data_IF_148372350760
#
_entry.id   IF_148372350760
#
_cell.length_a   1.000
_cell.length_b   1.000
_cell.length_c   1.000
_cell.angle_alpha   90.00
_cell.angle_beta   90.00
_cell.angle_gamma   90.00
#
_symmetry.space_group_name_H-M   'P 1'
#
loop_
_entity.id
_entity.type
_entity.pdbx_description
1 polymer ?
#
# COMPACT_ATOMS: atom_id res chain seq x y z
N UNK A 1 17.48 -12.48 -14.18
CA UNK A 1 16.21 -13.24 -14.15
C UNK A 1 14.91 -12.41 -14.92
N UNK A 2 13.67 -12.80 -15.40
CA UNK A 2 13.00 -11.45 -16.11
C UNK A 2 12.14 -11.87 -14.97
N UNK A 3 11.65 -10.70 -13.92
CA UNK A 3 10.92 -10.63 -12.69
C UNK A 3 9.78 -11.21 -13.45
N UNK A 4 8.83 -11.97 -12.51
CA UNK A 4 8.00 -12.71 -12.73
C UNK A 4 6.62 -11.66 -12.31
N UNK A 5 5.95 -11.14 -13.29
CA UNK A 5 4.38 -10.61 -12.85
C UNK A 5 4.06 -11.59 -12.13
N UNK A 6 3.33 -10.60 -10.75
CA UNK A 6 2.79 -11.15 -9.85
C UNK A 6 1.28 -10.53 -10.46
N UNK A 7 0.35 -11.62 -9.85
CA UNK A 7 -1.13 -11.65 -10.57
C UNK A 7 -1.81 -11.88 -8.56
N UNK A 8 -2.59 -10.45 -8.27
CA UNK A 8 -3.45 -10.71 -6.79
C UNK A 8 -4.36 -9.75 -7.19
N UNK A 9 -5.85 -10.72 -6.58
CA UNK A 9 -6.99 -10.46 -6.53
C UNK A 9 -7.52 -9.70 -5.41
N UNK A 10 -8.04 -8.48 -5.15
CA UNK A 10 -8.90 -7.59 -3.80
C UNK A 10 -10.34 -8.36 -4.29
N UNK A 11 -10.86 -8.84 -3.74
CA UNK A 11 -12.45 -9.38 -3.40
C UNK A 11 -13.34 -9.06 -2.36
N UNK A 12 -14.43 -9.44 -2.21
CA UNK A 12 -14.71 -8.78 -0.62
C UNK A 12 -16.59 -8.47 -0.98
N UNK A 13 -17.38 -8.35 -0.27
CA UNK A 13 -18.77 -8.23 -0.50
C UNK A 13 -18.81 -6.44 -0.54
N UNK A 14 -20.37 -5.81 -0.84
CA UNK A 14 -20.45 -4.90 -0.77
C UNK A 14 -20.06 -3.78 -0.04
N UNK A 15 -19.34 -2.74 -0.13
CA UNK A 15 -18.90 -1.63 1.30
C UNK A 15 -18.26 -2.38 2.29
N UNK A 16 -17.00 -2.60 1.73
CA UNK A 16 -16.17 -3.82 2.19
C UNK A 16 -14.98 -2.91 2.29
N UNK A 17 -14.83 -1.54 1.50
CA UNK A 17 -13.58 -0.79 1.34
C UNK A 17 -12.57 -0.99 0.23
N UNK A 18 -12.93 -2.28 -0.82
CA UNK A 18 -11.88 -2.29 -1.49
C UNK A 18 -11.78 -1.02 -2.51
N UNK A 19 -12.65 0.02 -3.02
CA UNK A 19 -12.28 1.30 -4.02
C UNK A 19 -10.98 2.24 -3.01
N UNK A 20 -11.15 2.06 -1.51
CA UNK A 20 -10.21 2.77 -1.02
C UNK A 20 -8.89 1.88 -1.11
N UNK A 21 -9.32 0.78 -0.75
CA UNK A 21 -7.74 -0.01 -0.49
C UNK A 21 -7.22 0.03 -1.98
N UNK A 22 -7.61 0.23 -3.20
CA UNK A 22 -7.19 -0.51 -3.82
C UNK A 22 -6.25 0.89 -4.55
N UNK A 23 -6.86 2.02 -4.27
CA UNK A 23 -6.09 3.30 -4.18
C UNK A 23 -4.75 3.44 -3.08
N UNK A 24 -5.15 3.31 -1.83
CA UNK A 24 -3.96 2.97 -1.28
C UNK A 24 -3.09 1.91 -1.32
N UNK A 25 -3.08 1.20 -2.24
CA UNK A 25 -1.96 -0.43 -2.67
C UNK A 25 -1.62 0.72 -3.57
N UNK A 26 -2.29 0.93 -4.89
CA UNK A 26 -1.75 1.55 -5.62
C UNK A 26 -0.74 3.08 -5.48
N UNK A 27 -0.33 3.19 -4.63
CA UNK A 27 0.00 4.65 -3.92
C UNK A 27 1.32 4.11 -3.77
N UNK A 28 0.87 3.45 -2.78
CA UNK A 28 2.44 2.63 -1.55
C UNK A 28 3.04 1.87 -2.56
N UNK A 29 2.58 1.05 -3.38
CA UNK A 29 3.31 0.23 -4.83
C UNK A 29 4.32 1.39 -5.24
N UNK A 30 3.35 1.95 -6.06
CA UNK A 30 3.94 3.29 -6.79
C UNK A 30 5.32 3.52 -6.10
N UNK A 31 4.92 4.21 -5.06
CA UNK A 31 5.88 4.80 -3.79
C UNK A 31 7.41 4.32 -4.12
N UNK A 32 7.28 2.45 -3.84
CA UNK A 32 8.20 1.68 -3.60
C UNK A 32 8.66 1.01 -4.95
N UNK A 33 8.30 1.66 -6.04
CA UNK A 33 9.03 1.58 -7.70
C UNK A 33 8.79 0.27 -7.90
N UNK A 34 6.88 -0.19 -8.22
CA UNK A 34 6.09 -1.05 -8.55
C UNK A 34 5.55 0.07 -9.64
N UNK A 35 5.63 -1.06 -10.81
CA UNK A 35 3.79 -0.62 -11.84
C UNK A 35 3.29 -1.37 -11.62
N UNK A 36 2.27 -0.65 -11.06
CA UNK A 36 0.56 -1.21 -10.69
C UNK A 36 -0.44 -1.49 -11.74
N UNK A 37 -0.67 -2.24 -12.02
CA UNK A 37 -1.65 -2.55 -12.57
C UNK A 37 -3.09 -2.49 -12.60
N UNK A 38 -4.46 -1.70 -12.59
CA UNK A 38 -5.22 -2.33 -12.29
C UNK A 38 -6.19 -2.34 -12.97
N UNK A 39 -6.96 -3.59 -12.69
CA UNK A 39 -7.94 -4.12 -13.71
C UNK A 39 -9.29 -3.96 -12.84
N UNK A 40 -10.13 -3.22 -13.62
CA UNK A 40 -11.53 -2.54 -12.82
C UNK A 40 -12.84 -3.90 -12.90
N UNK A 41 -13.47 -3.80 -11.62
CA UNK A 41 -14.90 -4.61 -11.57
C UNK A 41 -15.53 -5.08 -12.69
N UNK A 42 -15.27 -6.09 -13.48
CA UNK A 42 -16.29 -5.83 -14.72
C UNK A 42 -17.57 -5.79 -14.93
N UNK A 43 -18.69 -6.59 -13.67
CA UNK A 43 -19.75 -6.29 -13.43
C UNK A 43 -20.00 -4.67 -13.40
N UNK A 44 -19.09 -4.14 -12.63
CA UNK A 44 -20.01 -2.68 -12.45
C UNK A 44 -19.70 -1.66 -14.48
N UNK A 45 -18.93 -2.43 -15.09
CA UNK A 45 -18.96 -1.64 -16.35
C UNK A 45 -19.47 -2.00 -17.11
N UNK A 46 -20.05 -3.60 -16.81
CA UNK A 46 -21.30 -3.93 -17.43
C UNK A 46 -22.22 -3.60 -17.21
N UNK A 47 -23.28 -2.74 -15.56
CA UNK A 47 -24.09 -2.62 -15.58
C UNK A 47 -24.40 -0.69 -16.14
N UNK A 48 -23.17 -0.64 -16.13
CA UNK A 48 -23.34 0.86 -16.58
C UNK A 48 -23.26 1.18 -17.66
N UNK A 49 -22.52 0.24 -18.35
CA UNK A 49 -22.55 0.16 -19.32
C UNK A 49 -24.02 -0.02 -20.39
N UNK A 50 -25.20 -0.88 -19.57
CA UNK A 50 -26.64 -0.99 -20.71
C UNK A 50 -27.53 -2.24 -19.38
N UNK A 51 -26.65 -2.93 -18.52
CA UNK A 51 -27.17 -4.16 -18.00
C UNK A 51 -27.86 -3.18 -16.54
N UNK A 52 -28.43 -2.39 -16.24
CA UNK A 52 -28.52 -1.44 -14.80
C UNK A 52 -29.50 -2.16 -14.38
N UNK A 53 -30.54 -2.78 -14.53
CA UNK A 53 -31.56 -4.18 -14.11
C UNK A 53 -31.26 -5.70 -14.23
N UNK A 54 -29.72 -5.83 -14.33
CA UNK A 54 -29.15 -7.05 -13.91
C UNK A 54 -30.12 -8.07 -12.37
N UNK A 55 -30.20 -7.58 -11.69
CA UNK A 55 -31.12 -8.15 -10.58
C UNK A 55 -32.68 -8.77 -11.34
N UNK A 56 -33.15 -7.55 -11.97
CA UNK A 56 -34.78 -8.09 -12.31
C UNK A 56 -34.23 -9.06 -13.80
N UNK A 57 -33.58 -8.84 -14.54
CA UNK A 57 -33.18 -9.67 -15.14
C UNK A 57 -32.91 -11.42 -14.92
N UNK A 58 -31.93 -11.47 -13.87
CA UNK A 58 -32.15 -12.54 -13.05
C UNK A 58 -33.32 -12.95 -12.54
N UNK A 59 -34.25 -12.41 -11.70
CA UNK A 59 -35.27 -12.63 -11.12
C UNK A 59 -36.83 -13.58 -12.53
N UNK A 60 -36.49 -12.63 -13.49
CA UNK A 60 -37.47 -12.34 -14.44
C UNK A 60 -36.65 -13.40 -15.51
N UNK A 61 -35.90 -13.61 -16.16
CA UNK A 61 -35.29 -14.41 -17.16
C UNK A 61 -34.03 -15.05 -16.61
N UNK A 62 -34.30 -16.08 -16.03
CA UNK A 62 -32.92 -16.40 -15.72
C UNK A 62 -31.49 -17.14 -16.77
N UNK A 63 -32.35 -17.50 -17.90
CA UNK A 63 -31.42 -18.03 -18.97
C UNK A 63 -30.84 -17.00 -19.73
N UNK A 64 -31.43 -15.74 -19.71
CA UNK A 64 -30.67 -14.48 -19.92
C UNK A 64 -29.44 -14.22 -19.08
N UNK A 65 -29.81 -14.57 -17.50
CA UNK A 65 -29.02 -13.98 -16.71
C UNK A 65 -27.43 -14.69 -16.44
N UNK A 66 -27.80 -16.05 -16.41
CA UNK A 66 -26.55 -17.09 -17.03
C UNK A 66 -26.00 -16.67 -18.09
N UNK A 67 -26.48 -16.11 -19.30
CA UNK A 67 -25.35 -15.69 -20.71
C UNK A 67 -24.59 -14.39 -20.23
N UNK A 68 -25.52 -13.37 -19.36
CA UNK A 68 -24.73 -12.24 -19.05
C UNK A 68 -23.49 -12.83 -18.20
N UNK A 69 -23.60 -13.65 -16.99
CA UNK A 69 -22.54 -13.71 -15.95
C UNK A 69 -21.55 -14.54 -17.14
N UNK A 70 -22.00 -15.62 -17.96
CA UNK A 70 -20.72 -16.54 -19.27
C UNK A 70 -20.13 -15.33 -19.64
N UNK A 71 -20.37 -13.99 -20.25
CA UNK A 71 -20.13 -13.70 -20.99
C UNK A 71 -19.43 -12.34 -19.49
N UNK A 72 -19.48 -12.34 -19.11
CA UNK A 72 -18.69 -11.40 -17.68
C UNK A 72 -17.37 -12.36 -17.44
N UNK A 73 -17.31 -13.74 -16.98
CA UNK A 73 -16.51 -14.75 -16.77
C UNK A 73 -15.54 -14.63 -18.16
N UNK A 74 -16.04 -14.29 -19.57
CA UNK A 74 -15.04 -14.38 -20.92
C UNK A 74 -14.49 -13.14 -20.59
N UNK A 75 -15.25 -11.75 -20.11
CA UNK A 75 -14.45 -11.05 -20.31
C UNK A 75 -13.26 -10.97 -19.00
N UNK A 76 -13.66 -10.99 -18.05
CA UNK A 76 -12.90 -11.51 -17.11
C UNK A 76 -11.42 -12.13 -17.34
N UNK A 77 -11.41 -13.04 -18.01
CA UNK A 77 -10.56 -14.27 -18.43
C UNK A 77 -9.44 -13.25 -19.69
N UNK A 78 -10.16 -12.71 -20.73
CA UNK A 78 -10.20 -11.37 -21.85
C UNK A 78 -8.95 -10.76 -20.89
N UNK A 79 -9.43 -10.03 -20.14
CA UNK A 79 -9.14 -8.36 -19.31
C UNK A 79 -7.57 -9.17 -18.82
N UNK A 80 -7.21 -10.53 -18.30
CA UNK A 80 -6.33 -10.97 -17.50
C UNK A 80 -5.55 -10.90 -17.99
N UNK A 81 -5.46 -11.75 -20.00
CA UNK A 81 -4.84 -11.85 -20.61
C UNK A 81 -3.89 -10.78 -21.98
N UNK A 82 -4.47 -9.21 -21.86
CA UNK A 82 -4.44 -8.18 -21.97
C UNK A 82 -3.49 -7.77 -20.81
N UNK A 83 -3.87 -7.66 -19.82
CA UNK A 83 -2.83 -7.10 -18.64
C UNK A 83 -1.79 -7.84 -18.30
N UNK A 84 -1.68 -8.84 -18.54
CA UNK A 84 -0.56 -10.06 -18.40
C UNK A 84 0.31 -9.22 -19.62
N UNK A 85 0.00 -9.21 -21.14
CA UNK A 85 0.59 -9.03 -21.48
C UNK A 85 0.98 -7.30 -21.95
N UNK A 86 0.45 -6.40 -21.49
CA UNK A 86 0.82 -4.89 -21.08
C UNK A 86 2.17 -5.67 -20.26
N UNK A 87 1.60 -6.11 -18.94
CA UNK A 87 2.67 -5.91 -17.82
C UNK A 87 3.92 -6.64 -18.69
N UNK A 88 3.93 -7.38 -19.58
CA UNK A 88 5.21 -8.26 -20.21
C UNK A 88 5.81 -7.25 -21.12
N UNK A 89 5.44 -6.33 -21.63
CA UNK A 89 5.95 -4.85 -22.36
C UNK A 89 7.33 -4.18 -21.12
N UNK A 90 7.34 -4.20 -19.80
CA UNK A 90 7.72 -3.35 -19.08
C UNK A 90 8.86 -4.70 -18.08
N UNK A 91 9.60 -4.76 -19.13
CA UNK A 91 10.23 -6.06 -18.74
C UNK A 91 11.86 -5.84 -17.77
N UNK A 92 12.19 -4.79 -17.53
CA UNK A 92 13.14 -3.61 -16.91
C UNK A 92 12.43 -3.14 -15.63
N UNK A 93 11.25 -3.08 -15.10
CA UNK A 93 10.32 -2.77 -14.00
C UNK A 93 9.49 -3.57 -13.40
N UNK A 94 9.58 -3.71 -11.58
CA UNK A 94 8.85 -4.31 -10.93
C UNK A 94 7.27 -4.08 -11.56
N UNK A 95 6.79 -5.05 -11.68
CA UNK A 95 4.97 -4.84 -12.17
C UNK A 95 4.77 -6.26 -11.58
N UNK A 96 3.23 -5.38 -10.82
CA UNK A 96 2.34 -6.21 -10.25
C UNK A 96 0.79 -5.98 -11.03
N UNK A 97 -0.29 -7.00 -10.99
CA UNK A 97 -1.47 -6.60 -11.86
C UNK A 97 -2.71 -7.09 -10.61
N UNK A 98 -3.26 -6.48 -10.48
CA UNK A 98 -4.29 -5.97 -9.06
C UNK A 98 -5.60 -6.63 -9.88
N UNK A 99 -6.54 -7.18 -9.29
CA UNK A 99 -7.34 -7.54 -9.50
C UNK A 99 -8.48 -6.95 -9.18
N UNK A 100 -9.75 -5.69 -9.50
CA UNK A 100 -11.06 -5.94 -8.20
C UNK A 100 -12.26 -6.86 -8.70
N UNK A 101 -11.85 -7.64 -7.82
CA UNK A 101 -12.52 -8.83 -8.47
C UNK A 101 -12.03 -9.58 -9.65
N UNK A 102 -12.30 -10.73 -9.86
CA UNK A 102 -11.67 -11.72 -10.88
C UNK A 102 -12.42 -12.94 -10.94
N UNK A 103 -12.43 -13.76 -11.69
CA UNK A 103 -13.42 -14.69 -12.19
C UNK A 103 -13.80 -15.81 -11.50
N UNK A 104 -12.62 -15.80 -10.33
CA UNK A 104 -13.20 -16.58 -8.78
C UNK A 104 -14.55 -15.58 -7.86
N UNK A 105 -14.84 -14.89 -7.80
CA UNK A 105 -15.98 -14.05 -7.89
C UNK A 105 -17.54 -15.10 -8.13
N UNK A 106 -17.20 -15.47 -9.28
CA UNK A 106 -18.49 -15.57 -9.56
C UNK A 106 -19.36 -17.13 -9.88
N UNK A 107 -19.03 -17.84 -9.07
CA UNK A 107 -19.71 -18.78 -8.57
C UNK A 107 -20.30 -18.38 -7.48
N UNK A 108 -20.23 -16.91 -6.46
CA UNK A 108 -21.14 -16.25 -5.56
C UNK A 108 -22.43 -16.01 -6.15
N UNK A 109 -22.84 -15.78 -7.30
CA UNK A 109 -23.72 -15.19 -7.94
C UNK A 109 -24.57 -16.14 -8.68
N UNK A 110 -23.96 -17.31 -9.19
CA UNK A 110 -25.04 -18.73 -9.45
C UNK A 110 -24.85 -19.66 -8.96
N UNK A 111 -26.26 -20.25 -9.18
CA UNK A 111 -26.77 -21.74 -8.49
C UNK A 111 -25.52 -22.94 -8.77
N UNK A 112 -24.80 -23.76 -7.71
CA UNK A 112 -23.62 -24.62 -8.13
C UNK A 112 -23.82 -25.40 -9.54
N UNK A 113 -25.17 -25.73 -9.61
CA UNK A 113 -25.25 -26.67 -10.89
C UNK A 113 -25.86 -25.77 -11.60
N UNK A 114 -25.53 -24.79 -11.92
CA UNK A 114 -25.61 -23.93 -13.78
C UNK A 114 -24.29 -23.47 -13.68
N UNK A 115 -23.46 -23.03 -12.49
CA UNK A 115 -21.91 -22.71 -12.87
C UNK A 115 -21.19 -23.93 -13.35
N UNK A 116 -21.41 -24.82 -12.40
CA UNK A 116 -21.16 -26.30 -12.82
C UNK A 116 -20.88 -26.79 -14.55
N UNK A 117 -22.30 -26.65 -15.11
CA UNK A 117 -22.69 -27.11 -16.62
C UNK A 117 -22.11 -25.78 -17.65
N UNK A 118 -21.64 -24.64 -17.04
CA UNK A 118 -21.68 -23.37 -17.69
C UNK A 118 -19.97 -23.74 -17.96
N UNK A 119 -19.23 -23.94 -16.77
CA UNK A 119 -17.82 -24.19 -16.85
C UNK A 119 -17.05 -25.23 -17.89
N UNK A 120 -18.13 -26.30 -17.68
CA UNK A 120 -17.75 -27.40 -18.77
C UNK A 120 -18.33 -27.04 -20.31
N UNK A 121 -19.34 -26.69 -20.18
CA UNK A 121 -19.92 -26.05 -21.78
C UNK A 121 -18.67 -25.07 -22.28
N UNK A 122 -18.00 -24.79 -21.59
CA UNK A 122 -17.11 -23.37 -21.57
C UNK A 122 -15.62 -24.66 -22.20
N UNK A 123 -15.43 -25.46 -21.69
CA UNK A 123 -14.27 -26.57 -21.78
C UNK A 123 -13.20 -25.62 -20.77
N UNK A 124 -13.98 -24.96 -19.46
CA UNK A 124 -12.49 -24.28 -18.50
C UNK A 124 -12.29 -25.04 -17.43
N UNK A 125 -11.29 -25.67 -16.81
CA UNK A 125 -10.74 -26.08 -16.04
C UNK A 125 -10.94 -25.18 -14.27
N UNK A 126 -11.99 -24.93 -13.61
CA UNK A 126 -11.93 -24.41 -12.80
C UNK A 126 -11.15 -23.97 -11.77
N UNK A 127 -10.36 -25.49 -11.40
CA UNK A 127 -9.52 -25.57 -10.33
C UNK A 127 -8.17 -24.79 -10.77
N UNK A 128 -8.06 -24.69 -12.22
CA UNK A 128 -6.98 -23.77 -12.34
C UNK A 128 -7.48 -22.39 -12.69
N UNK A 129 -8.63 -22.29 -12.84
CA UNK A 129 -8.38 -20.70 -12.36
C UNK A 129 -8.36 -20.26 -11.18
N UNK A 130 -8.67 -20.91 -10.16
CA UNK A 130 -8.61 -20.76 -8.50
C UNK A 130 -6.96 -20.82 -8.06
N UNK A 131 -5.94 -20.99 -9.04
CA UNK A 131 -4.35 -20.87 -8.52
C UNK A 131 -3.95 -20.30 -9.39
N UNK A 132 -4.16 -19.45 -10.79
CA UNK A 132 -3.69 -19.06 -11.70
C UNK A 132 -2.93 -17.35 -10.73
N UNK A 133 -3.57 -16.98 -9.95
CA UNK A 133 -3.28 -15.89 -8.89
C UNK A 133 -2.05 -16.43 -7.97
N UNK A 134 -1.26 -15.15 -7.73
CA UNK A 134 -0.38 -15.68 -6.93
C UNK A 134 -0.75 -14.93 -5.10
N UNK A 135 -2.31 -14.45 -4.94
CA UNK A 135 -2.66 -14.20 -3.90
C UNK A 135 -3.95 -13.54 -3.92
N UNK A 136 -5.02 -13.98 -3.14
CA UNK A 136 -6.19 -13.53 -2.73
C UNK A 136 -6.53 -12.92 -1.90
N UNK A 137 -7.13 -11.51 -1.38
CA UNK A 137 -7.23 -10.74 -0.37
C UNK A 137 -8.58 -10.42 -0.18
N UNK A 138 -9.73 -11.22 0.47
CA UNK A 138 -11.51 -10.44 0.97
C UNK A 138 -11.55 -9.80 2.15
N UNK A 139 -11.67 -8.83 1.71
CA UNK A 139 -12.48 -7.93 2.36
C UNK A 139 -13.74 -8.24 3.09
N UNK A 140 -13.82 -8.50 4.23
CA UNK A 140 -15.13 -8.59 5.02
C UNK A 140 -16.10 -7.14 4.64
N UNK A 141 -17.32 -7.27 4.27
CA UNK A 141 -18.17 -6.09 4.21
C UNK A 141 -18.31 -5.41 5.33
N UNK A 142 -18.38 -4.25 5.72
CA UNK A 142 -18.83 -3.30 6.93
C UNK A 142 -19.90 -3.98 7.31
N UNK A 143 -21.40 -4.35 6.84
CA UNK A 143 -22.12 -4.96 7.53
C UNK A 143 -21.86 -5.94 8.47
N UNK A 144 -20.51 -6.67 8.39
CA UNK A 144 -20.42 -8.03 9.20
C UNK A 144 -19.09 -7.32 10.17
N UNK A 145 -19.38 -6.77 11.26
CA UNK A 145 -18.47 -6.46 12.69
C UNK A 145 -18.27 -4.92 12.28
N UNK A 146 -18.72 -4.21 11.48
CA UNK A 146 -18.74 -2.41 11.13
C UNK A 146 -19.90 -1.92 11.03
N UNK A 147 -20.93 -2.24 11.59
CA UNK A 147 -22.71 -1.93 10.16
C UNK A 147 -22.52 0.01 11.10
N UNK A 148 -21.99 -0.05 11.24
CA UNK A 148 -22.21 1.75 11.68
C UNK A 148 -21.60 2.40 10.58
N UNK A 149 -20.65 2.25 9.69
CA UNK A 149 -20.22 2.11 8.32
C UNK A 149 -20.74 1.70 7.15
N UNK A 150 -21.45 1.05 7.45
CA UNK A 150 -22.55 0.24 6.08
C UNK A 150 -23.16 1.37 5.35
N UNK A 151 -22.84 1.41 4.59
CA UNK A 151 -23.85 2.76 3.40
C UNK A 151 -24.00 1.85 2.19
N UNK A 152 -25.60 2.41 1.93
CA UNK A 152 -26.12 2.10 0.49
C UNK A 152 -25.71 3.62 -0.42
N UNK A 153 -25.40 4.22 0.35
CA UNK A 153 -25.57 5.74 -0.50
C UNK A 153 -24.37 5.99 -1.54
N UNK A 154 -23.59 4.89 -1.53
CA UNK A 154 -21.96 5.45 -2.73
C UNK A 154 -22.57 4.72 -3.83
N UNK A 155 -23.25 3.41 -4.08
CA UNK A 155 -23.50 3.06 -5.04
C UNK A 155 -25.29 2.69 -5.40
N UNK A 156 -25.99 3.98 -6.66
CA UNK A 156 -26.83 3.80 -7.01
C UNK A 156 -27.06 2.34 -7.33
N UNK A 157 -26.68 1.03 -7.67
CA UNK A 157 -27.00 -0.09 -7.64
C UNK A 157 -27.42 -0.76 -6.34
N UNK A 158 -27.08 -0.37 -5.73
CA UNK A 158 -27.14 -1.24 -3.91
C UNK A 158 -28.30 -1.22 -3.29
N UNK A 159 -28.87 -1.98 -3.51
CA UNK A 159 -30.46 -2.56 -2.54
C UNK A 159 -30.54 -3.37 -1.31
N UNK A 160 -29.26 -4.05 -0.81
CA UNK A 160 -29.32 -5.16 0.09
C UNK A 160 -28.95 -4.61 1.20
N UNK A 161 -30.00 -4.92 2.52
CA UNK A 161 -30.38 -4.86 3.69
C UNK A 161 -28.77 -5.26 4.56
N UNK A 162 -28.67 -5.47 5.53
CA UNK A 162 -27.59 -5.37 6.03
C UNK A 162 -27.23 -7.41 6.23
N UNK A 163 -28.19 -7.68 6.81
CA UNK A 163 -28.13 -9.42 6.72
C UNK A 163 -28.03 -9.85 5.21
N UNK A 164 -28.51 -9.41 4.17
CA UNK A 164 -28.49 -9.64 2.82
C UNK A 164 -26.71 -9.87 1.94
N UNK A 165 -26.24 -8.22 2.90
CA UNK A 165 -25.11 -7.99 2.57
C UNK A 165 -23.75 -8.89 3.06
N UNK A 166 -24.05 -9.06 4.17
CA UNK A 166 -23.27 -10.33 5.21
C UNK A 166 -23.45 -12.14 4.60
N UNK A 167 -24.43 -12.12 3.81
CA UNK A 167 -25.24 -13.39 3.04
C UNK A 167 -24.07 -13.26 2.05
N UNK A 168 -24.24 -12.47 0.66
CA UNK A 168 -23.65 -12.04 0.02
C UNK A 168 -21.49 -12.16 0.27
N UNK A 169 -21.35 -11.38 0.93
CA UNK A 169 -20.11 -11.52 1.61
C UNK A 169 -19.22 -13.23 1.82
N UNK A 170 -20.60 -13.49 2.81
CA UNK A 170 -19.99 -15.11 2.91
C UNK A 170 -19.52 -16.10 1.70
N UNK A 171 -20.83 -15.28 0.62
CA UNK A 171 -20.96 -16.19 -0.50
C UNK A 171 -19.27 -16.02 -1.32
N UNK A 172 -18.77 -14.48 -1.41
CA UNK A 172 -17.95 -14.54 -2.78
C UNK A 172 -17.16 -14.97 -1.30
N UNK A 173 -16.66 -14.89 -0.27
CA UNK A 173 -15.91 -15.70 0.30
C UNK A 173 -15.14 -17.22 0.00
N UNK A 174 -16.46 -17.52 0.16
CA UNK A 174 -16.69 -19.51 -0.63
C UNK A 174 -16.46 -19.46 -1.27
N UNK A 175 -16.43 -18.95 -2.36
CA UNK A 175 -16.22 -19.04 -3.88
C UNK A 175 -14.50 -19.24 -4.18
N UNK A 176 -13.99 -18.69 -2.91
CA UNK A 176 -12.27 -18.51 -3.35
C UNK A 176 -12.17 -19.81 -2.38
N UNK A 177 -12.62 -20.21 -1.55
CA UNK A 177 -12.59 -21.42 -1.14
C UNK A 177 -11.50 -22.82 -1.77
N UNK A 178 -10.22 -22.98 -1.04
CA UNK A 178 -9.36 -23.55 -1.63
C UNK A 178 -8.21 -23.15 -2.62
N UNK A 179 -7.99 -22.24 -2.66
CA UNK A 179 -7.45 -21.27 -3.27
C UNK A 179 -5.68 -21.43 -2.34
N UNK A 180 -4.87 -21.86 -2.64
CA UNK A 180 -3.63 -22.18 -1.47
C UNK A 180 -3.26 -20.41 -0.86
N UNK A 181 -3.74 -18.93 -1.24
CA UNK A 181 -2.92 -18.15 -1.15
C UNK A 181 -4.07 -17.28 -0.41
N UNK A 182 -5.45 -17.65 -0.04
CA UNK A 182 -6.64 -16.78 0.52
C UNK A 182 -6.06 -16.14 1.89
N UNK A 183 -5.85 -14.59 1.79
CA UNK A 183 -5.69 -14.09 2.87
C UNK A 183 -7.35 -13.36 3.59
N UNK A 184 -7.94 -13.23 4.66
CA UNK A 184 -9.12 -12.41 5.32
C UNK A 184 -8.94 -11.71 6.22
N UNK A 185 -9.13 -10.18 5.41
CA UNK A 185 -9.11 -9.21 6.34
C UNK A 185 -10.54 -8.80 6.97
N UNK A 186 -10.73 -9.08 8.09
CA UNK A 186 -12.06 -8.40 9.13
C UNK A 186 -12.09 -6.80 9.15
N UNK A 187 -13.36 -6.93 9.87
CA UNK A 187 -13.71 -5.56 10.40
C UNK A 187 -13.03 -5.74 12.01
N UNK A 188 -12.47 -6.52 12.68
CA UNK A 188 -11.97 -6.41 14.24
C UNK A 188 -11.45 -5.09 14.42
N UNK A 189 -10.48 -4.56 13.24
CA UNK A 189 -10.08 -2.98 13.63
C UNK A 189 -10.42 -1.66 12.69
N UNK A 190 -10.08 -0.99 13.38
CA UNK A 190 -10.29 0.51 12.76
C UNK A 190 -10.21 0.01 11.03
N UNK A 191 -10.77 1.36 10.23
CA UNK A 191 -10.57 1.27 9.23
C UNK A 191 -8.98 1.49 8.28
N UNK A 192 -8.26 2.39 9.20
CA UNK A 192 -6.70 2.59 8.78
C UNK A 192 -5.86 1.63 9.07
N UNK A 193 -6.12 0.74 10.50
CA UNK A 193 -5.48 -0.81 10.42
C UNK A 193 -5.81 -1.83 9.40
N UNK A 194 -6.67 -1.51 8.78
CA UNK A 194 -7.79 -2.52 7.60
C UNK A 194 -7.26 -2.83 6.81
N UNK A 195 -6.56 -1.46 6.40
CA UNK A 195 -5.82 -0.87 5.16
C UNK A 195 -4.32 -1.81 5.12
N UNK A 196 -3.84 -1.03 6.52
CA UNK A 196 -2.66 -1.63 6.68
C UNK A 196 -2.25 -3.77 6.73
N UNK A 197 -3.52 -3.85 7.30
CA UNK A 197 -3.66 -5.38 7.03
C UNK A 197 -3.61 -5.77 5.51
N UNK A 198 -4.67 -5.30 4.87
CA UNK A 198 -4.29 -5.50 3.40
C UNK A 198 -2.73 -5.39 2.79
N UNK A 199 -2.20 -3.89 2.78
CA UNK A 199 -0.68 -3.98 2.68
C UNK A 199 0.19 -5.13 2.85
N UNK A 200 0.15 -5.48 4.40
CA UNK A 200 0.87 -6.70 4.28
C UNK A 200 0.64 -7.85 3.62
N UNK A 201 -0.65 -8.50 3.65
CA UNK A 201 -0.62 -9.21 2.52
C UNK A 201 -0.23 -9.39 1.25
N UNK A 202 -0.50 -8.15 0.63
CA UNK A 202 -0.09 -7.46 -0.81
C UNK A 202 1.51 -8.01 -0.53
N UNK A 203 2.18 -7.30 0.11
CA UNK A 203 3.43 -7.03 0.77
C UNK A 203 4.10 -8.65 0.25
N UNK A 204 3.46 -9.26 1.80
CA UNK A 204 4.07 -10.68 1.99
C UNK A 204 3.84 -11.81 0.22
N UNK A 205 2.96 -11.18 -0.85
CA UNK A 205 2.47 -11.89 -1.93
C UNK A 205 3.86 -11.65 -2.80
N UNK A 206 4.19 -9.69 -2.41
CA UNK A 206 5.36 -9.58 -3.27
C UNK A 206 6.85 -9.88 -2.58
N UNK A 207 6.81 -10.51 -1.63
CA UNK A 207 8.28 -10.69 -1.33
C UNK A 207 8.46 -9.83 -0.71
N UNK A 208 8.15 -8.76 -1.05
CA UNK A 208 8.35 -7.24 0.26
C UNK A 208 8.50 -7.62 1.39
N UNK A 209 9.27 -7.07 2.41
CA UNK A 209 9.65 -6.60 3.46
C UNK A 209 8.06 -5.85 4.29
N UNK A 210 7.08 -6.72 4.87
CA UNK A 210 6.35 -5.95 5.38
C UNK A 210 6.15 -4.27 6.37
N UNK A 211 5.94 -3.37 5.67
CA UNK A 211 5.87 -2.71 6.56
C UNK A 211 5.22 -2.31 7.51
N UNK A 212 5.37 -2.81 8.70
CA UNK A 212 4.55 -2.31 10.18
C UNK A 212 5.24 -1.31 11.41
N UNK A 213 4.15 -0.41 11.69
CA UNK A 213 4.72 0.81 12.43
C UNK A 213 5.58 0.69 13.31
N UNK A 214 6.89 -0.43 13.74
CA UNK A 214 7.66 -0.29 14.13
C UNK A 214 8.75 0.28 13.40
N UNK A 215 9.13 1.70 13.10
CA UNK A 215 10.81 2.29 12.66
C UNK A 215 11.64 1.94 13.94
N UNK A 216 12.67 1.12 13.96
CA UNK A 216 13.63 1.04 14.84
C UNK A 216 15.09 2.17 13.74
N UNK A 217 15.38 2.91 15.07
CA UNK A 217 16.64 3.52 14.17
C UNK A 217 17.83 3.35 15.44
N UNK A 218 18.70 3.73 14.46
CA UNK A 218 20.34 3.18 14.74
C UNK A 218 21.17 4.16 14.27
N UNK A 219 22.02 4.89 15.28
CA UNK A 219 22.58 5.99 15.54
C UNK A 219 24.06 5.07 14.53
N UNK A 220 24.92 5.48 13.14
CA UNK A 220 26.32 4.96 12.42
C UNK A 220 27.55 6.07 13.27
N UNK A 221 28.38 5.45 13.43
CA UNK A 221 29.59 5.96 13.52
C UNK A 221 30.33 7.10 12.33
N UNK A 222 30.06 6.72 11.57
CA UNK A 222 30.25 7.41 10.17
C UNK A 222 29.46 6.59 9.15
N UNK A 223 29.96 7.61 8.06
CA UNK A 223 28.98 7.08 6.49
C UNK A 223 29.95 5.40 6.21
N UNK A 224 29.03 4.88 5.60
CA UNK A 224 29.47 3.64 5.33
C UNK A 224 30.11 3.05 3.80
N UNK A 225 30.80 2.38 3.88
CA UNK A 225 31.86 1.98 2.25
C UNK A 225 30.84 1.38 0.90
N UNK A 226 30.22 2.54 0.05
CA UNK A 226 29.30 2.32 -0.94
C UNK A 226 30.00 1.36 -1.93
N UNK A 227 31.32 0.84 -1.57
CA UNK A 227 31.78 0.09 -2.60
C UNK A 227 31.37 -1.58 -2.28
N UNK A 228 30.95 -1.81 -1.10
CA UNK A 228 29.76 -2.82 -0.37
C UNK A 228 29.29 -3.55 -1.29
N UNK A 229 29.08 -4.94 -1.01
CA UNK A 229 28.04 -5.17 -2.23
C UNK A 229 26.40 -5.02 -1.84
N UNK A 230 25.98 -4.47 -0.61
CA UNK A 230 24.50 -4.41 -0.46
C UNK A 230 24.33 -3.45 -0.86
N UNK A 231 25.02 -2.21 -1.03
CA UNK A 231 25.35 -0.70 -1.20
C UNK A 231 25.70 -0.42 -2.88
N UNK A 232 26.67 -0.91 -2.98
CA UNK A 232 26.74 -0.49 -4.13
C UNK A 232 25.97 0.17 -5.28
N UNK A 233 24.93 -0.73 -5.16
CA UNK A 233 23.84 -0.34 -6.41
C UNK A 233 22.44 0.29 -5.75
N UNK A 234 22.31 0.64 -4.44
CA UNK A 234 21.61 1.16 -3.66
C UNK A 234 21.13 2.75 -4.69
N UNK A 235 19.82 3.32 -4.98
CA UNK A 235 20.14 4.41 -5.87
C UNK A 235 19.64 5.57 -4.41
N UNK A 236 20.30 6.53 -4.48
CA UNK A 236 20.89 7.48 -3.81
C UNK A 236 18.89 8.42 -3.96
N UNK A 237 18.18 8.44 -3.00
CA UNK A 237 17.30 9.62 -3.03
C UNK A 237 17.12 10.87 -1.79
N UNK A 238 17.21 11.69 -2.49
CA UNK A 238 17.50 13.25 -2.20
C UNK A 238 15.94 13.54 -1.33
N UNK A 239 16.58 13.96 -0.03
CA UNK A 239 15.11 14.49 0.26
C UNK A 239 15.35 15.87 1.38
N UNK A 240 14.55 16.93 0.74
CA UNK A 240 13.87 18.00 1.71
C UNK A 240 12.90 18.12 2.21
N UNK A 241 13.09 18.62 3.50
CA UNK A 241 11.69 18.40 4.09
C UNK A 241 11.73 19.94 5.37
N UNK A 242 10.46 20.13 5.24
CA UNK A 242 10.12 21.25 6.05
C UNK A 242 8.61 21.17 7.01
N UNK A 243 9.18 21.90 8.69
CA UNK A 243 7.65 21.74 9.06
C UNK A 243 7.24 23.16 8.96
N UNK A 244 5.68 23.03 8.94
CA UNK A 244 4.92 24.19 8.68
C UNK A 244 3.97 24.80 10.17
N UNK A 245 4.42 25.75 10.34
CA UNK A 245 3.16 26.45 11.73
C UNK A 245 2.16 25.99 11.57
N UNK A 246 1.60 25.48 12.68
CA UNK A 246 -0.03 24.80 12.98
C UNK A 246 -0.56 25.43 13.99
N UNK A 247 -2.00 25.72 13.78
CA UNK A 247 -2.58 26.67 14.43
C UNK A 247 -2.96 26.01 15.86
N UNK A 248 -3.12 24.34 15.42
CA UNK A 248 -3.43 23.76 16.97
C UNK A 248 -2.46 23.15 17.67
N UNK A 249 -2.47 22.89 18.99
CA UNK A 249 -1.33 22.63 19.43
C UNK A 249 -1.41 21.10 19.77
N UNK A 250 -1.00 20.79 19.40
CA UNK A 250 -0.34 18.62 19.31
C UNK A 250 -0.42 18.38 17.91
N UNK A 251 -0.56 19.51 17.01
CA UNK A 251 -0.40 19.16 15.53
C UNK A 251 1.07 19.57 14.93
N UNK A 252 1.31 18.72 14.06
CA UNK A 252 2.99 18.26 13.35
C UNK A 252 2.30 18.40 11.64
N UNK A 253 2.85 19.96 10.76
CA UNK A 253 2.48 19.78 9.63
C UNK A 253 3.93 19.73 9.29
N UNK A 254 4.30 18.76 8.43
CA UNK A 254 5.68 18.38 7.36
C UNK A 254 5.39 18.60 5.86
N UNK A 255 5.70 19.21 5.31
CA UNK A 255 5.94 18.97 3.89
C UNK A 255 7.55 18.29 3.33
N UNK A 256 7.33 17.63 2.57
CA UNK A 256 8.92 16.59 2.23
C UNK A 256 8.40 16.74 0.61
N UNK A 257 10.05 17.07 -0.09
CA UNK A 257 10.16 17.00 -1.79
C UNK A 257 11.15 16.17 -1.57
N UNK A 258 10.89 14.64 -2.42
CA UNK A 258 11.59 13.40 -2.92
C UNK A 258 11.83 13.68 -3.93
N UNK A 259 13.19 13.99 -4.34
CA UNK A 259 14.17 13.41 -5.93
C UNK A 259 14.96 12.27 -5.85
N UNK A 260 14.55 11.79 -6.94
CA UNK A 260 15.58 10.33 -7.66
C UNK A 260 15.53 10.99 -9.11
N UNK A 261 16.51 11.26 -9.15
CA UNK A 261 17.34 10.80 -10.66
C UNK A 261 16.51 12.63 -11.10
N UNK A 262 15.84 12.56 -12.30
CA UNK A 262 14.76 13.89 -12.91
C UNK A 262 13.63 14.01 -12.23
N UNK A 263 13.57 12.92 -11.75
CA UNK A 263 11.57 13.25 -10.59
C UNK A 263 11.83 13.99 -9.64
N UNK A 264 10.89 14.56 -9.28
CA UNK A 264 10.60 15.28 -7.99
C UNK A 264 9.17 14.85 -7.60
N UNK A 265 9.00 14.33 -6.58
CA UNK A 265 7.42 13.61 -5.97
C UNK A 265 7.46 14.97 -4.42
N UNK A 266 6.01 15.56 -4.29
CA UNK A 266 5.72 16.41 -3.12
C UNK A 266 5.00 15.72 -2.18
N UNK A 267 5.14 15.75 -0.92
CA UNK A 267 4.15 15.43 -0.14
C UNK A 267 3.59 15.73 1.54
N UNK A 268 2.52 16.21 2.00
CA UNK A 268 2.09 16.48 3.24
C UNK A 268 2.18 15.87 3.87
N UNK A 269 2.65 16.39 5.11
CA UNK A 269 2.37 15.27 6.18
C UNK A 269 1.82 16.05 7.50
N UNK A 270 0.23 15.03 8.06
CA UNK A 270 0.00 15.85 8.97
C UNK A 270 -0.01 14.74 10.03
N UNK A 271 0.45 14.98 10.82
CA UNK A 271 0.51 14.40 12.67
C UNK A 271 -0.53 14.88 13.80
N UNK A 272 -1.03 14.56 14.80
CA UNK A 272 -1.86 14.98 14.93
C UNK A 272 -1.72 13.85 16.56
N UNK A 273 -0.77 14.28 17.58
CA UNK A 273 -0.98 13.57 19.38
C UNK A 273 -2.46 13.71 19.99
N UNK A 274 -2.54 12.12 19.79
CA UNK A 274 -3.87 11.83 20.55
C UNK A 274 -3.56 11.66 21.90
N UNK A 275 -4.45 11.61 22.84
CA UNK A 275 -4.45 11.53 24.04
C UNK A 275 -3.62 10.29 25.03
N UNK A 276 -3.50 9.39 24.16
CA UNK A 276 -2.80 8.57 24.15
C UNK A 276 -1.76 8.17 23.44
N UNK A 277 -0.33 7.32 23.68
CA UNK A 277 0.51 7.43 22.72
C UNK A 277 0.82 7.04 21.36
N UNK A 278 -0.70 7.19 21.04
CA UNK A 278 -0.69 6.66 19.31
C UNK A 278 -1.02 7.97 19.01
N UNK A 279 -0.18 8.21 17.88
CA UNK A 279 -0.01 9.29 16.90
C UNK A 279 -1.02 9.20 15.83
N UNK A 280 -1.46 9.50 14.84
CA UNK A 280 -2.58 9.75 13.71
C UNK A 280 -1.63 10.58 13.14
N UNK A 281 -1.11 9.47 11.68
CA UNK A 281 -0.50 10.11 10.71
C UNK A 281 -0.83 9.83 9.56
N UNK A 282 -1.44 11.13 8.54
CA UNK A 282 -2.22 11.31 7.63
C UNK A 282 -0.64 11.82 6.27
N UNK A 283 -0.44 11.05 5.67
CA UNK A 283 0.42 11.22 4.54
C UNK A 283 -0.52 11.76 3.02
N UNK A 284 -0.20 12.36 2.47
CA UNK A 284 -0.82 12.83 1.23
C UNK A 284 0.28 13.27 0.52
N UNK A 285 -0.10 13.08 -1.57
CA UNK A 285 0.71 13.88 -2.10
C UNK A 285 0.14 14.95 -2.84
N UNK A 286 1.19 16.20 -3.02
CA UNK A 286 0.93 17.49 -3.30
C UNK A 286 1.35 17.59 -4.59
N UNK A 287 1.12 18.55 -5.17
CA UNK A 287 1.40 18.93 -6.44
C UNK A 287 2.99 20.08 -6.39
N UNK A 288 3.25 20.37 -7.21
CA UNK A 288 5.24 20.86 -7.01
C UNK A 288 4.39 22.42 -6.70
N UNK A 289 3.20 23.20 -6.99
CA UNK A 289 2.66 24.35 -6.89
C UNK A 289 2.38 24.43 -5.44
N UNK A 290 1.65 23.59 -5.15
CA UNK A 290 1.26 23.41 -3.76
C UNK A 290 2.43 23.14 -2.40
N UNK A 291 3.08 22.85 -2.99
CA UNK A 291 4.38 22.72 -2.11
C UNK A 291 5.09 23.99 -2.19
N UNK A 292 5.28 24.47 -3.31
CA UNK A 292 5.90 25.68 -3.48
C UNK A 292 5.22 26.59 -2.36
N UNK A 293 3.30 26.82 -2.63
CA UNK A 293 3.03 27.36 -1.81
C UNK A 293 2.83 27.55 -0.25
N UNK A 294 2.82 26.33 0.27
CA UNK A 294 2.86 25.58 1.42
C UNK A 294 4.41 26.28 2.02
N UNK A 295 5.41 25.88 1.25
CA UNK A 295 6.43 26.34 1.81
C UNK A 295 6.76 27.71 2.19
N UNK A 296 5.84 28.61 2.07
CA UNK A 296 5.79 30.04 2.71
C UNK A 296 4.74 29.80 4.09
N UNK A 297 4.84 29.11 4.96
CA UNK A 297 4.38 28.69 5.97
C UNK A 297 5.16 28.02 6.94
N UNK A 298 6.49 27.84 6.34
CA UNK A 298 7.56 27.30 6.98
C UNK A 298 7.58 27.65 8.34
N UNK A 299 7.72 26.89 9.80
CA UNK A 299 7.78 27.22 10.72
C UNK A 299 9.28 27.65 10.99
N UNK A 300 9.48 29.25 11.41
CA UNK A 300 10.77 29.62 11.42
C UNK A 300 11.76 29.05 12.85
N UNK A 301 10.74 28.10 13.48
CA UNK A 301 11.33 27.92 14.70
C UNK A 301 12.43 26.41 14.68
N UNK A 302 12.23 26.22 13.23
CA UNK A 302 12.88 24.55 12.78
C UNK A 302 13.74 25.26 11.41
N UNK A 303 14.96 24.24 11.15
CA UNK A 303 15.34 24.37 10.01
C UNK A 303 14.86 23.35 8.67
N UNK A 304 15.07 23.83 7.90
CA UNK A 304 15.03 22.64 6.24
C UNK A 304 16.21 21.66 6.72
N UNK A 305 16.12 20.59 6.44
CA UNK A 305 16.34 19.29 6.40
C UNK A 305 16.85 18.82 5.20
N UNK A 306 17.78 18.37 5.10
CA UNK A 306 18.63 18.06 3.97
C UNK A 306 19.12 16.89 4.05
N UNK A 307 18.87 15.35 3.61
CA UNK A 307 19.45 14.13 3.29
C UNK A 307 19.41 13.41 2.55
N UNK A 308 20.51 12.53 2.33
CA UNK A 308 20.46 11.67 1.44
C UNK A 308 20.36 10.18 1.53
N UNK A 309 19.00 9.35 1.14
CA UNK A 309 18.76 8.41 1.85
C UNK A 309 18.66 7.46 0.73
N UNK A 310 19.26 6.17 1.17
CA UNK A 310 19.88 4.57 0.59
C UNK A 310 19.36 3.47 0.92
N UNK A 311 18.43 3.05 -0.17
CA UNK A 311 17.80 1.82 0.57
C UNK A 311 18.28 0.59 0.00
N UNK A 312 18.53 -0.67 1.30
CA UNK A 312 19.22 -1.50 0.35
C UNK A 312 18.24 -2.98 1.43
N UNK A 313 18.53 -3.97 0.75
CA UNK A 313 18.24 -5.08 1.56
C UNK A 313 19.38 -6.26 2.18
N UNK A 314 19.63 -6.49 3.70
CA UNK A 314 20.51 -7.44 3.90
C UNK A 314 19.39 -8.00 4.87
N UNK A 315 19.42 -9.57 4.14
CA UNK A 315 18.97 -10.82 5.01
C UNK A 315 17.63 -10.82 4.91
N UNK A 316 17.06 -10.48 3.69
CA UNK A 316 15.70 -10.24 3.51
C UNK A 316 14.95 -8.76 4.56
N UNK A 317 15.90 -7.76 5.06
CA UNK A 317 15.70 -6.81 5.66
C UNK A 317 15.80 -5.26 5.02
N UNK A 318 15.00 -4.93 5.09
CA UNK A 318 14.59 -3.75 4.44
C UNK A 318 15.48 -2.22 4.97
N UNK A 319 16.78 -1.84 4.49
CA UNK A 319 16.98 -0.88 5.64
C UNK A 319 17.09 0.63 4.81
N UNK A 320 16.80 1.73 5.29
CA UNK A 320 16.91 2.69 5.18
C UNK A 320 18.13 3.58 5.51
N UNK A 321 19.33 3.91 5.06
CA UNK A 321 20.26 4.73 5.46
C UNK A 321 20.38 6.35 5.31
N UNK A 322 19.80 7.02 6.39
CA UNK A 322 20.13 8.10 6.03
C UNK A 322 21.83 9.04 6.17
N UNK A 323 21.88 9.80 5.52
CA UNK A 323 23.11 10.45 5.40
C UNK A 323 22.43 12.17 5.27
N UNK A 324 23.01 12.41 6.18
CA UNK A 324 22.18 14.39 6.72
C UNK A 324 23.49 15.31 6.02
N UNK A 325 22.74 16.03 5.42
CA UNK A 325 23.36 17.13 4.96
C UNK A 325 23.67 18.21 6.39
N UNK A 326 22.61 18.45 7.25
CA UNK A 326 22.54 19.14 8.26
C UNK A 326 21.52 18.60 9.48
N UNK A 327 22.21 18.57 10.41
CA UNK A 327 23.45 18.46 11.09
C UNK A 327 24.67 17.42 9.87
N UNK A 328 25.78 18.36 9.82
CA UNK A 328 26.63 17.22 8.62
C UNK A 328 27.08 15.84 9.83
N UNK A 329 27.53 15.31 8.65
CA UNK A 329 27.98 13.62 9.52
C UNK A 329 27.47 13.09 10.16
N UNK A 330 25.89 13.25 10.24
CA UNK A 330 24.85 12.27 10.66
C UNK A 330 24.49 11.39 9.90
N UNK A 331 24.69 10.20 10.42
CA UNK A 331 24.28 8.83 9.64
C UNK A 331 23.39 7.91 10.18
N UNK A 332 22.13 7.85 9.94
CA UNK A 332 20.78 7.08 11.13
C UNK A 332 20.64 5.87 9.69
N UNK A 333 20.59 4.59 10.42
CA UNK A 333 20.01 3.75 9.62
C UNK A 333 18.49 3.13 10.50
N UNK A 334 17.19 3.50 9.71
CA UNK A 334 16.16 3.04 9.81
C UNK A 334 15.47 1.61 9.19
N UNK A 335 14.76 1.21 9.61
CA UNK A 335 13.93 -0.41 9.46
C UNK A 335 12.56 -0.27 9.80
N UNK A 336 11.57 -0.43 9.00
CA UNK A 336 10.47 -0.78 9.70
C UNK A 336 10.00 -2.23 9.60
N UNK A 337 9.80 -3.10 10.67
CA UNK A 337 9.62 -4.28 11.14
C UNK A 337 7.62 -4.22 11.09
N UNK A 338 7.71 -5.51 11.34
CA UNK A 338 6.31 -6.24 11.10
C UNK A 338 5.70 -6.54 12.93
N UNK A 339 6.60 -6.53 13.47
CA UNK A 339 6.14 -7.30 15.07
C UNK A 339 7.63 -6.36 16.33
N UNK A 340 6.98 -5.93 16.76
CA UNK A 340 7.94 -5.81 17.95
C UNK A 340 9.11 -6.19 18.47
N UNK A 341 8.89 -7.40 18.59
CA UNK A 341 9.75 -9.16 18.63
C UNK A 341 10.65 -9.11 17.76
N UNK A 342 10.37 -8.65 16.43
CA UNK A 342 11.39 -9.40 14.75
C UNK A 342 12.72 -9.09 15.65
N UNK A 343 13.17 -10.13 15.02
CA UNK A 343 14.73 -9.78 15.43
C UNK A 343 15.52 -9.02 14.05
N UNK A 344 15.96 -7.69 14.54
CA UNK A 344 17.04 -6.83 13.52
C UNK A 344 18.62 -8.05 13.14
N UNK A 345 18.63 -8.26 12.00
CA UNK A 345 20.18 -8.93 12.00
C UNK A 345 20.92 -7.77 11.05
N UNK A 346 21.61 -6.98 12.02
CA UNK A 346 22.50 -5.57 12.13
C UNK A 346 23.44 -5.92 10.84
N UNK A 347 23.72 -5.17 9.55
CA UNK A 347 24.78 -5.67 8.33
C UNK A 347 26.14 -5.51 9.23
N UNK A 348 27.30 -6.54 9.28
CA UNK A 348 28.46 -6.11 9.80
C UNK A 348 29.28 -5.33 9.26
N UNK A 349 28.88 -4.79 7.92
CA UNK A 349 29.49 -3.81 7.49
C UNK A 349 29.21 -2.54 7.73
N UNK A 350 28.50 -2.46 9.39
CA UNK A 350 27.96 -1.04 9.23
C UNK A 350 28.27 -0.78 10.95
N UNK A 351 29.47 0.28 11.08
CA UNK A 351 29.91 0.26 12.52
C UNK A 351 28.50 1.22 13.30
N UNK A 352 27.59 0.15 14.19
CA UNK A 352 26.29 1.06 14.79
C UNK A 352 27.20 1.20 16.00
N UNK A 353 26.47 2.40 16.76
CA UNK A 353 26.54 2.86 17.79
C UNK A 353 25.56 2.13 19.21
N UNK A 354 24.35 3.01 18.75
CA UNK A 354 23.47 2.69 19.63
C UNK A 354 22.20 2.31 18.77
N UNK A 355 20.90 1.79 19.40
CA UNK A 355 19.58 2.36 18.96
C UNK A 355 19.23 3.70 19.49
N UNK A 356 18.61 4.59 18.54
CA UNK A 356 18.01 5.94 18.99
C UNK A 356 16.73 6.02 18.63
N UNK A 357 15.63 5.29 18.80
CA UNK A 357 13.91 4.27 18.16
C UNK A 357 13.57 5.72 19.16
N UNK A 358 13.81 5.91 20.41
CA UNK A 358 12.85 6.43 21.69
C UNK A 358 13.86 7.94 21.91
N UNK A 359 14.27 8.39 21.08
CA UNK A 359 15.35 9.37 21.61
C UNK A 359 14.84 10.51 20.70
N UNK A 360 14.58 11.77 21.42
CA UNK A 360 13.26 12.76 20.70
C UNK A 360 14.98 13.27 19.74
N UNK A 361 16.05 13.55 20.20
CA UNK A 361 17.21 14.09 19.71
C UNK A 361 17.41 14.11 18.53
N UNK A 362 17.18 12.35 17.65
CA UNK A 362 17.26 11.84 16.80
C UNK A 362 16.12 11.76 15.89
N UNK A 363 15.15 12.74 16.08
CA UNK A 363 13.87 12.49 15.43
C UNK A 363 13.94 13.48 14.44
N UNK A 364 13.11 13.47 13.40
CA UNK A 364 13.24 14.55 12.24
C UNK A 364 12.91 16.43 12.78
N UNK A 365 11.90 16.04 13.85
CA UNK A 365 12.18 17.23 14.20
C UNK A 365 12.69 17.70 15.54
N UNK A 366 13.51 17.10 16.33
CA UNK A 366 13.95 17.46 17.08
C UNK A 366 15.70 17.78 16.76
N UNK A 367 15.99 17.02 15.35
CA UNK A 367 17.10 17.58 14.22
C UNK A 367 16.71 18.87 13.45
N UNK A 368 15.64 19.13 13.30
CA UNK A 368 14.57 20.46 12.96
C UNK A 368 14.93 21.82 14.17
N UNK A 369 14.90 21.14 15.31
CA UNK A 369 14.27 22.15 16.10
C UNK A 369 16.22 22.80 16.66
N UNK A 370 17.44 21.78 16.43
CA UNK A 370 18.52 21.90 16.98
C UNK A 370 18.96 22.66 15.49
N UNK A 371 19.20 24.26 16.38
CA UNK A 371 20.32 25.30 15.99
C UNK A 371 21.65 24.72 15.47
N UNK A 372 21.96 25.02 14.84
CA UNK A 372 23.35 24.30 14.31
C UNK A 372 23.97 24.71 16.04
N UNK A 373 24.90 23.55 16.35
CA UNK A 373 26.14 23.75 17.35
C UNK A 373 26.73 24.96 16.77
N UNK A 374 27.08 25.96 17.87
CA UNK A 374 28.11 27.45 17.52
C UNK A 374 29.29 26.16 17.81
N UNK A 375 30.07 26.78 16.59
CA UNK A 375 31.23 26.00 16.93
C UNK A 375 31.79 25.93 18.06
N UNK A 376 31.91 25.16 18.94
CA UNK A 376 33.12 24.83 20.04
C UNK A 376 34.35 24.35 19.15
N UNK A 377 35.30 25.18 19.40
CA UNK A 377 36.93 24.88 19.23
C UNK A 377 36.95 25.13 17.44
N UNK A 378 36.98 26.13 17.28
CA UNK A 378 38.18 26.95 16.18
C UNK A 378 38.78 27.89 17.24
N UNK A 379 39.95 27.44 17.99
CA UNK A 379 41.06 28.52 19.06
C UNK A 379 41.45 28.96 18.12
N UNK A 380 41.92 30.15 18.93
CA UNK A 380 42.64 31.15 17.81
C UNK A 380 44.17 30.86 17.83
N UNK A 381 44.72 30.44 16.27
CA UNK A 381 46.25 31.05 16.48
C UNK A 381 46.11 32.31 15.96
N UNK A 382 47.17 32.41 17.18
CA UNK A 382 48.14 34.01 16.57
C UNK A 382 49.03 33.56 16.26
#
# INVERSE_FOLDING_TARGET
MANKIKEIVLTGGPCSGKTTALAFIQEWLSNHGWRVFLVPETATMFITGGIHDISKIAENDFNKYLEIEKRMLLYQMRQREEFLTLAGLFKNEKCVIIYDRAEGDIPAYLPKTYFDVMVEDMGISWDKIKINYDGVIHLVTAANGAEEFYTTANNKARRENIKEAVAADIKTQAAWSGTPKLRIIDNSTGFEIKLKRVLQAITGFLGIPVPLEIERKFLLRCTPDFSNEHLKDAEEILLEQMYLVSPNPGEEIRIRKRSVKNSNIYYRTHKIKMRSKVRQEKEEKISAKEYLDLSTLKDPETLIIYKSRYCFIYKNQYFELDIFKNPPDLCLLEIELTDENDKVEMPPFLDVIKEVTEDEEYSNRGLAKQLPPKNQNKSPLN
#
